data_IF_555386792899
#
_entry.id   IF_555386792899
#
_cell.length_a   1.000
_cell.length_b   1.000
_cell.length_c   1.000
_cell.angle_alpha   90.00
_cell.angle_beta   90.00
_cell.angle_gamma   90.00
#
_symmetry.space_group_name_H-M   'P 1'
#
loop_
_entity.id
_entity.type
_entity.pdbx_description
1 polymer ?
#
# COMPACT_ATOMS: atom_id res chain seq x y z
N UNK A 1 1.89 8.09 29.11
CA UNK A 1 0.76 8.17 27.93
C UNK A 1 0.38 6.99 27.30
N UNK A 2 -1.22 7.03 27.49
CA UNK A 2 -1.99 6.04 26.96
C UNK A 2 -1.98 6.14 25.52
N UNK A 3 -1.24 5.38 24.34
CA UNK A 3 -1.76 5.02 23.49
C UNK A 3 -3.14 4.71 23.20
N UNK A 4 -4.28 5.55 22.63
CA UNK A 4 -5.66 5.32 22.19
C UNK A 4 -5.43 4.09 21.43
N UNK A 5 -6.68 3.35 20.87
CA UNK A 5 -6.88 2.03 20.12
C UNK A 5 -6.03 2.53 18.69
N UNK A 6 -6.78 3.96 18.29
CA UNK A 6 -6.01 4.71 17.14
C UNK A 6 -4.52 5.00 16.49
N UNK A 7 -4.06 5.03 17.78
CA UNK A 7 -3.01 5.37 17.67
C UNK A 7 -2.00 4.11 17.57
N UNK A 8 -2.10 2.89 18.09
CA UNK A 8 -2.01 1.90 17.43
C UNK A 8 -1.68 0.98 15.91
N UNK A 9 -3.11 1.07 15.72
CA UNK A 9 -3.59 1.24 14.15
C UNK A 9 -2.59 2.18 13.13
N UNK A 10 -2.29 3.23 13.64
CA UNK A 10 -1.45 4.06 12.59
C UNK A 10 -0.37 3.73 12.92
N UNK A 11 0.27 3.55 14.06
CA UNK A 11 2.03 2.99 14.12
C UNK A 11 2.30 1.40 13.47
N UNK A 12 1.26 0.28 13.38
CA UNK A 12 1.58 -0.37 12.59
C UNK A 12 0.96 -0.38 11.01
N UNK A 13 0.22 0.29 10.96
CA UNK A 13 0.19 1.29 9.41
C UNK A 13 1.19 1.78 8.30
N UNK A 14 2.03 2.51 9.60
CA UNK A 14 3.27 3.17 9.17
C UNK A 14 4.36 2.08 8.82
N UNK A 15 4.56 0.98 10.32
CA UNK A 15 5.36 0.29 10.12
C UNK A 15 5.80 -0.71 8.94
N UNK A 16 4.42 -1.15 8.60
CA UNK A 16 4.53 -1.88 7.43
C UNK A 16 4.64 -1.14 6.02
N UNK A 17 4.04 0.23 5.82
CA UNK A 17 4.31 0.60 4.92
C UNK A 17 5.92 1.23 4.57
N UNK A 18 6.90 1.58 5.73
CA UNK A 18 8.17 1.85 5.90
C UNK A 18 8.66 0.10 5.18
N UNK A 19 8.47 -1.07 6.13
CA UNK A 19 9.24 -2.34 5.65
C UNK A 19 9.17 -2.91 4.22
N UNK A 20 7.28 -2.55 3.64
CA UNK A 20 7.19 -2.77 2.42
C UNK A 20 8.56 -1.54 1.26
N UNK A 21 8.06 -0.77 1.43
CA UNK A 21 9.01 0.32 0.64
C UNK A 21 10.66 0.09 0.95
N UNK A 22 11.23 -0.45 2.17
CA UNK A 22 12.59 -1.20 2.23
C UNK A 22 12.64 -2.33 1.52
N UNK A 23 11.76 -3.07 1.45
CA UNK A 23 11.98 -4.17 0.38
C UNK A 23 11.81 -4.26 -1.27
N UNK A 24 11.26 -2.92 -1.37
CA UNK A 24 11.35 -2.86 -2.74
C UNK A 24 12.47 -2.10 -3.81
N UNK A 25 13.44 -1.57 -2.17
CA UNK A 25 14.30 -1.06 -2.58
C UNK A 25 15.73 -2.49 -2.66
N UNK A 26 15.35 -3.14 -2.21
CA UNK A 26 16.29 -4.26 -1.89
C UNK A 26 16.27 -4.92 -3.72
N UNK A 27 17.05 -5.59 -4.17
CA UNK A 27 17.23 -5.95 -5.47
C UNK A 27 15.81 -7.19 -5.91
N UNK A 28 15.82 -8.16 -6.76
CA UNK A 28 14.92 -8.95 -6.89
C UNK A 28 14.73 -9.83 -5.89
N UNK A 29 15.39 -10.15 -5.18
CA UNK A 29 14.30 -11.24 -3.85
C UNK A 29 13.96 -10.05 -3.34
N UNK A 30 14.19 -8.56 -2.81
CA UNK A 30 13.25 -7.73 -2.33
C UNK A 30 11.65 -7.40 -3.11
N UNK A 31 12.05 -7.23 -4.53
CA UNK A 31 10.73 -6.91 -5.11
C UNK A 31 9.54 -8.09 -4.96
N UNK A 32 10.37 -9.35 -4.86
CA UNK A 32 8.98 -10.83 -4.50
C UNK A 32 8.75 -10.59 -3.49
N UNK A 33 9.63 -10.40 -2.43
CA UNK A 33 9.19 -10.35 -0.88
C UNK A 33 8.27 -8.97 -0.76
N UNK A 34 8.64 -8.31 -1.41
CA UNK A 34 7.61 -6.66 -1.28
C UNK A 34 6.27 -7.04 -1.84
N UNK A 35 5.92 -8.23 -2.94
CA UNK A 35 4.45 -8.79 -3.81
C UNK A 35 4.09 -9.88 -2.51
N UNK A 36 5.14 -10.90 -1.66
CA UNK A 36 5.02 -11.50 -0.65
C UNK A 36 3.79 -11.04 0.31
N UNK A 37 4.69 -9.87 0.71
CA UNK A 37 4.00 -8.88 1.71
C UNK A 37 3.03 -8.25 1.63
N UNK A 38 2.93 -7.50 0.35
CA UNK A 38 1.34 -6.98 0.19
C UNK A 38 0.15 -7.66 -0.13
N UNK A 39 1.02 -8.93 -0.44
CA UNK A 39 -0.04 -10.44 -0.28
C UNK A 39 -0.97 -10.04 1.22
N UNK A 40 0.24 -10.62 1.95
CA UNK A 40 -0.21 -10.97 3.52
C UNK A 40 -0.86 -9.84 4.50
N UNK A 41 -0.32 -8.72 3.77
CA UNK A 41 -1.18 -7.53 4.69
C UNK A 41 -2.55 -7.58 4.56
N UNK A 42 -3.83 -8.21 3.66
CA UNK A 42 -5.13 -8.08 3.28
C UNK A 42 -5.68 -9.19 4.06
N UNK A 43 -4.69 -10.60 3.80
CA UNK A 43 -4.68 -11.05 4.95
C UNK A 43 -5.12 -11.21 6.28
N UNK A 44 -3.79 -10.97 6.86
CA UNK A 44 -3.77 -10.68 8.27
C UNK A 44 -4.56 -9.74 8.74
N UNK A 45 -5.09 -8.39 7.99
CA UNK A 45 -5.73 -7.83 8.33
C UNK A 45 -7.40 -8.04 8.23
N UNK A 46 -7.75 -9.18 7.63
CA UNK A 46 -8.67 -9.28 7.23
C UNK A 46 -9.21 -10.83 8.41
N UNK A 47 -7.90 -11.71 9.00
CA UNK A 47 -8.15 -12.49 9.96
C UNK A 47 -7.80 -11.53 11.33
N UNK A 48 -7.12 -10.56 11.35
CA UNK A 48 -7.63 -9.51 12.64
C UNK A 48 -9.18 -9.05 12.87
N UNK A 49 -10.02 -8.49 11.74
CA UNK A 49 -10.94 -7.91 11.84
C UNK A 49 -11.69 -8.89 11.56
N UNK A 50 -11.90 -10.40 11.36
CA UNK A 50 -12.81 -10.92 11.63
C UNK A 50 -12.52 -11.64 13.29
N UNK A 51 -11.49 -11.39 13.80
CA UNK A 51 -11.16 -11.78 15.27
C UNK A 51 -11.75 -10.52 16.14
N UNK A 52 -11.29 -9.28 15.65
CA UNK A 52 -11.62 -7.89 16.75
C UNK A 52 -12.68 -7.43 16.65
N UNK A 53 -13.03 -6.90 15.48
CA UNK A 53 -13.83 -5.81 14.44
C UNK A 53 -14.75 -6.18 13.66
N UNK A 54 -15.83 -7.46 13.77
CA UNK A 54 -16.27 -7.84 12.64
C UNK A 54 -17.28 -6.95 11.67
N UNK A 55 -17.64 -5.75 12.79
CA UNK A 55 -18.59 -5.00 11.55
C UNK A 55 -17.87 -3.94 10.59
N UNK A 56 -16.39 -3.87 10.89
CA UNK A 56 -16.00 -3.05 9.93
C UNK A 56 -14.53 -4.06 9.27
N UNK A 57 -15.33 -4.86 8.65
CA UNK A 57 -14.31 -6.12 8.08
C UNK A 57 -13.82 -5.57 6.89
N UNK A 58 -14.42 -5.17 5.73
CA UNK A 58 -14.47 -4.42 4.77
C UNK A 58 -13.70 -3.61 4.55
N UNK A 59 -14.15 -1.95 5.62
CA UNK A 59 -12.91 -1.20 5.78
C UNK A 59 -11.72 -1.36 6.04
N UNK A 60 -11.29 -2.26 7.11
CA UNK A 60 -9.92 -2.29 7.59
C UNK A 60 -9.57 -3.35 6.25
N UNK A 61 -9.84 -4.47 5.83
CA UNK A 61 -9.29 -4.86 4.52
C UNK A 61 -9.43 -4.31 3.73
N UNK A 62 -10.32 -3.19 3.17
CA UNK A 62 -9.89 -2.50 2.15
C UNK A 62 -8.90 -0.89 2.30
N UNK A 63 -8.69 -0.58 3.79
CA UNK A 63 -7.48 0.24 3.82
C UNK A 63 -6.05 -0.47 3.78
N UNK A 64 -6.35 -2.27 3.98
CA UNK A 64 -5.00 -3.30 3.98
C UNK A 64 -4.66 -3.14 2.07
N UNK A 65 -5.80 -3.14 1.38
CA UNK A 65 -5.45 -3.03 -0.10
C UNK A 65 -4.93 -2.49 -0.69
N UNK A 66 -5.56 -1.01 -0.13
CA UNK A 66 -5.17 0.56 -0.48
C UNK A 66 -3.43 1.01 -0.19
N UNK A 67 -3.51 0.28 1.13
CA UNK A 67 -1.57 0.03 1.33
C UNK A 67 -0.57 -0.52 0.68
N UNK A 68 -1.36 -1.70 0.45
CA UNK A 68 -0.77 -2.54 -0.61
C UNK A 68 -0.63 -2.43 -1.99
N UNK A 69 -1.61 -1.46 -2.44
CA UNK A 69 -1.45 -1.10 -4.03
C UNK A 69 -0.54 -1.01 -5.07
N UNK A 70 -0.16 0.29 -4.55
CA UNK A 70 1.23 1.24 -5.16
C UNK A 70 2.53 0.03 -4.56
N UNK A 71 2.63 -0.72 -3.84
CA UNK A 71 3.96 -1.18 -3.86
C UNK A 71 3.59 -2.47 -4.66
N UNK A 72 2.45 -3.18 -4.80
CA UNK A 72 2.47 -4.52 -5.91
C UNK A 72 2.37 -3.96 -7.45
N UNK A 73 1.48 -2.20 -7.29
CA UNK A 73 1.55 -2.48 -8.49
C UNK A 73 3.01 -1.78 -8.94
N UNK A 74 3.94 -1.63 -8.42
CA UNK A 74 5.54 -0.87 -8.69
C UNK A 74 6.29 -2.45 -8.73
N UNK A 75 6.01 -3.34 -7.58
CA UNK A 75 6.56 -4.57 -7.56
C UNK A 75 6.36 -5.32 -9.11
N UNK A 76 5.29 -5.44 -9.43
CA UNK A 76 4.69 -5.96 -10.77
C UNK A 76 4.91 -5.32 -11.57
N UNK A 77 5.50 -4.29 -11.88
CA UNK A 77 6.00 -3.59 -13.45
C UNK A 77 6.87 -3.75 -13.00
N UNK A 78 7.61 -3.75 -11.96
CA UNK A 78 9.35 -4.12 -12.35
C UNK A 78 10.01 -5.51 -12.68
N UNK A 79 8.70 -6.44 -13.03
CA UNK A 79 8.84 -7.62 -13.23
C UNK A 79 9.06 -7.75 -15.09
N UNK A 80 8.56 -6.79 -15.62
CA UNK A 80 8.38 -6.00 -17.16
C UNK A 80 10.11 -6.64 -17.84
N UNK A 81 11.24 -6.65 -17.08
CA UNK A 81 12.37 -6.75 -17.67
C UNK A 81 12.90 -7.71 -16.66
N UNK A 82 12.22 -9.00 -16.80
CA UNK A 82 12.45 -9.89 -16.66
C UNK A 82 12.22 -11.10 -17.69
N UNK A 83 12.22 -12.13 -18.06
CA UNK A 83 11.89 -13.39 -19.18
C UNK A 83 11.10 -13.34 -19.01
N UNK A 84 10.53 -14.25 -20.15
CA UNK A 84 9.02 -14.72 -19.99
C UNK A 84 9.18 -16.07 -19.62
N UNK A 85 7.64 -16.00 -18.47
CA UNK A 85 6.61 -15.78 -18.32
C UNK A 85 6.39 -14.39 -17.47
N UNK A 86 7.50 -14.27 -16.57
CA UNK A 86 7.36 -13.36 -15.63
C UNK A 86 6.81 -11.21 -16.24
N UNK A 87 7.20 -11.56 -17.27
CA UNK A 87 7.16 -9.94 -18.44
C UNK A 87 5.58 -10.15 -18.30
N UNK A 88 4.82 -11.14 -18.43
CA UNK A 88 3.45 -11.40 -18.94
C UNK A 88 2.63 -9.94 -17.59
N UNK A 89 3.11 -10.81 -16.58
CA UNK A 89 2.73 -10.00 -14.66
C UNK A 89 3.19 -8.73 -14.91
N UNK A 90 4.37 -8.34 -15.23
CA UNK A 90 5.23 -7.12 -15.80
C UNK A 90 3.83 -5.82 -16.26
N UNK A 91 3.24 -7.05 -17.35
CA UNK A 91 2.23 -5.88 -17.95
C UNK A 91 1.07 -5.71 -17.40
N UNK A 92 1.27 -6.09 -16.55
CA UNK A 92 -0.43 -6.23 -15.46
C UNK A 92 0.40 -5.31 -14.64
N UNK A 93 1.46 -5.30 -13.89
CA UNK A 93 2.12 -3.88 -13.50
C UNK A 93 2.01 -2.66 -13.98
N UNK A 94 1.78 -2.55 -15.22
CA UNK A 94 2.33 -1.27 -16.08
C UNK A 94 0.21 -0.50 -15.93
N UNK A 95 -0.66 -1.31 -15.98
CA UNK A 95 -2.02 -1.10 -15.94
C UNK A 95 -2.37 -0.73 -14.72
N UNK A 96 -1.86 -1.71 -13.55
CA UNK A 96 -1.77 -1.56 -12.18
C UNK A 96 -0.99 0.24 -11.74
N UNK A 97 0.25 0.35 -12.35
CA UNK A 97 0.94 1.50 -11.32
C UNK A 97 0.05 2.85 -12.81
N UNK A 98 -0.11 2.82 -13.84
CA UNK A 98 -1.45 3.87 -14.56
C UNK A 98 -2.28 3.87 -13.77
N UNK A 99 -3.41 2.87 -12.92
CA UNK A 99 -4.22 3.48 -11.91
C UNK A 99 -4.09 3.80 -10.96
N UNK A 100 -3.11 3.43 -10.04
CA UNK A 100 -2.79 3.40 -8.43
C UNK A 100 -1.33 4.54 -8.64
N UNK A 101 -1.30 5.35 -10.02
CA UNK A 101 0.52 5.86 -10.03
C UNK A 101 0.05 7.27 -9.00
N UNK A 102 0.93 7.70 -8.96
CA UNK A 102 1.39 8.12 -7.36
C UNK A 102 0.54 10.28 -7.55
N UNK A 103 -0.53 10.06 -7.05
CA UNK A 103 -1.29 10.58 -6.40
C UNK A 103 -0.28 11.84 -5.44
N UNK A 104 0.42 11.09 -4.79
CA UNK A 104 1.82 11.37 -3.81
C UNK A 104 3.01 12.15 -4.78
N UNK A 105 3.25 12.08 -6.20
CA UNK A 105 4.04 12.96 -6.24
C UNK A 105 3.26 14.31 -7.02
N UNK A 106 2.45 14.18 -7.53
CA UNK A 106 1.74 15.89 -7.31
C UNK A 106 1.65 16.49 -5.82
N UNK A 107 1.52 15.74 -4.65
CA UNK A 107 1.46 16.20 -3.89
C UNK A 107 2.71 16.64 -3.11
N UNK A 108 4.01 16.36 -3.00
CA UNK A 108 5.25 16.36 -2.87
C UNK A 108 5.91 17.32 -3.67
N UNK A 109 5.54 17.50 -5.21
CA UNK A 109 5.65 18.28 -6.20
C UNK A 109 5.13 20.17 -5.79
N UNK A 110 4.11 19.75 -5.77
CA UNK A 110 2.91 20.89 -5.31
C UNK A 110 3.40 21.77 -4.11
N UNK A 111 3.99 21.00 -2.87
CA UNK A 111 4.23 21.38 -1.65
C UNK A 111 5.21 21.89 -1.43
N UNK A 112 6.34 21.66 -1.99
CA UNK A 112 7.95 21.99 -2.68
C UNK A 112 8.57 21.09 -1.42
N UNK A 113 8.24 20.22 -1.35
CA UNK A 113 8.84 19.27 -0.16
C UNK A 113 9.64 18.33 -0.94
N UNK A 114 10.55 19.09 -2.14
CA UNK A 114 11.25 18.23 -2.68
C UNK A 114 12.28 18.58 -1.87
N UNK A 115 13.54 17.40 -1.47
CA UNK A 115 14.52 17.83 -0.37
C UNK A 115 15.70 18.42 -1.31
N UNK A 116 16.32 19.01 -0.41
CA UNK A 116 17.30 19.92 -1.40
C UNK A 116 18.47 19.00 -1.03
N UNK A 117 18.85 18.00 -1.94
CA UNK A 117 20.50 17.29 -1.73
C UNK A 117 20.29 15.99 -2.67
N UNK A 118 20.60 14.96 -3.02
CA UNK A 118 21.22 13.81 -3.06
C UNK A 118 20.38 12.74 -2.34
N UNK A 119 19.11 12.91 -2.06
CA UNK A 119 18.46 11.45 -1.06
C UNK A 119 17.09 11.16 -1.87
N UNK A 120 17.71 10.33 -2.99
CA UNK A 120 17.01 10.11 -4.00
C UNK A 120 15.87 9.17 -3.39
N UNK A 121 16.50 8.53 -1.98
CA UNK A 121 16.20 7.30 -1.61
C UNK A 121 14.97 7.85 -0.01
N UNK A 122 14.99 9.19 0.34
CA UNK A 122 13.81 9.51 0.82
C UNK A 122 12.74 10.28 0.55
N UNK A 123 13.05 10.85 -0.93
CA UNK A 123 12.02 10.97 -1.55
C UNK A 123 11.24 10.33 -1.95
N UNK A 124 11.53 8.94 -2.77
CA UNK A 124 11.30 8.00 -2.93
C UNK A 124 10.08 6.93 -1.98
N UNK A 125 10.64 6.65 -0.46
CA UNK A 125 10.18 6.21 0.20
C UNK A 125 8.61 7.26 1.07
N UNK A 126 9.31 8.41 0.89
CA UNK A 126 8.21 9.10 1.26
C UNK A 126 6.85 9.33 0.10
N UNK A 127 7.21 8.97 -1.24
CA UNK A 127 6.25 8.51 -2.22
C UNK A 127 5.53 7.51 -2.16
N UNK A 128 6.47 6.32 -1.50
CA UNK A 128 5.15 5.04 -1.32
C UNK A 128 4.41 5.14 -0.17
N UNK A 129 5.05 6.12 0.80
CA UNK A 129 4.03 5.94 2.04
C UNK A 129 2.92 6.78 1.94
N UNK A 130 2.86 8.41 1.19
CA UNK A 130 2.26 8.89 0.61
C UNK A 130 0.70 8.37 0.17
N UNK A 131 1.65 7.59 -1.25
CA UNK A 131 0.48 6.68 -2.13
C UNK A 131 -0.22 5.68 -1.70
N UNK A 132 0.39 4.87 -0.43
CA UNK A 132 -0.30 4.09 0.28
C UNK A 132 -1.27 4.88 1.26
N UNK A 133 -1.02 5.78 2.13
CA UNK A 133 -2.06 6.56 2.69
C UNK A 133 -3.06 6.86 1.72
N UNK A 134 -2.99 7.43 0.53
CA UNK A 134 -3.97 7.81 -0.08
C UNK A 134 -4.72 6.98 -1.04
N UNK A 135 -4.42 5.56 -1.09
CA UNK A 135 -5.22 4.80 -1.26
C UNK A 135 -5.80 3.50 -0.32
N UNK A 136 -4.97 4.31 0.50
CA UNK A 136 -5.55 3.23 1.95
C UNK A 136 -7.03 4.26 2.29
N UNK A 137 -7.01 5.42 2.20
CA UNK A 137 -8.31 6.23 2.50
C UNK A 137 -9.05 5.88 1.24
N UNK A 138 -8.76 5.65 0.46
CA UNK A 138 -10.06 5.70 -1.33
C UNK A 138 -10.36 4.57 -0.79
N UNK A 139 -9.63 2.97 -0.62
CA UNK A 139 -10.57 2.02 -0.27
C UNK A 139 -10.45 1.50 0.61
N UNK A 140 -10.30 2.36 2.08
CA UNK A 140 -10.87 1.99 3.59
C UNK A 140 -12.58 2.66 3.09
N UNK A 141 -12.51 3.52 2.77
CA UNK A 141 -13.77 4.04 2.47
C UNK A 141 -14.68 3.67 1.73
N UNK A 142 -14.19 2.75 0.52
CA UNK A 142 -15.25 2.19 -0.27
C UNK A 142 -15.79 0.75 0.57
N UNK A 143 -14.45 0.50 1.32
CA UNK A 143 -14.91 -1.06 2.10
C UNK A 143 -15.86 -0.70 3.14
N UNK A 144 -16.05 0.85 3.90
CA UNK A 144 -16.78 1.48 4.70
C UNK A 144 -17.89 1.21 4.15
N UNK A 145 -18.35 2.22 3.19
CA UNK A 145 -19.80 1.67 2.46
C UNK A 145 -20.05 0.62 2.32
N UNK A 146 -19.30 -0.65 1.69
CA UNK A 146 -19.48 -2.42 1.92
C UNK A 146 -20.42 -2.53 3.36
N UNK A 147 -19.34 -2.15 4.47
CA UNK A 147 -19.59 -2.36 5.73
C UNK A 147 -21.34 -2.24 6.27
N UNK A 148 -21.76 -0.59 5.75
CA UNK A 148 -22.31 -0.22 5.96
C UNK A 148 -23.79 -1.15 5.33
N UNK A 149 -23.56 -1.08 3.69
CA UNK A 149 -24.72 -1.96 3.02
C UNK A 149 -25.19 -3.42 3.71
N UNK A 150 -23.56 -3.81 4.15
CA UNK A 150 -23.88 -5.14 4.80
C UNK A 150 -24.84 -5.26 6.15
N UNK A 151 -24.71 -4.34 7.28
CA UNK A 151 -25.18 -3.70 7.87
C UNK A 151 -27.10 -3.62 7.98
N UNK A 152 -26.89 -3.08 6.76
CA UNK A 152 -28.54 -2.35 6.31
C UNK A 152 -29.60 -3.58 6.18
N UNK A 153 -28.95 -4.46 5.48
CA UNK A 153 -29.43 -5.91 5.04
C UNK A 153 -30.26 -6.83 6.00
#
# INVERSE_FOLDING_TARGET
MKTTRAGRFELFALGVAEAAALLLLAGWPGKLSTLLWAVCLPLTAWLYARWRSREHVCAIVGAACGLAAYPVSHGLFSLLVLPFPLQLLGALGVVAEALHGSPAYLVVRFAELEPQGDTSLAVLLLDYLLNGLVWAAIYGRIGHHLDQRRRSR
#
